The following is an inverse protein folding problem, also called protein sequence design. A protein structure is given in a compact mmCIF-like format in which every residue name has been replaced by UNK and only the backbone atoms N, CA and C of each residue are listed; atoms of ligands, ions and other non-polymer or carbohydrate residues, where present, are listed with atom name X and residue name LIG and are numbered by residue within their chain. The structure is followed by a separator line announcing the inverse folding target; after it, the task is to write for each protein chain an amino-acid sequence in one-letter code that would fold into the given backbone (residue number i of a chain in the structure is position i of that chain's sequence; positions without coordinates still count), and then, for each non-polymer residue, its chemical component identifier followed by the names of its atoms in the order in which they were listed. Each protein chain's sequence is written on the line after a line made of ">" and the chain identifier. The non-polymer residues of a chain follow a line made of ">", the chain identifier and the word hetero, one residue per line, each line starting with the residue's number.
data_IF_985873238706
#
_entry.id   IF_985873238706
#
_cell.length_a   1.000
_cell.length_b   1.000
_cell.length_c   1.000
_cell.angle_alpha   90.00
_cell.angle_beta   90.00
_cell.angle_gamma   90.00
#
_symmetry.space_group_name_H-M   'P 1'
#
loop_
_entity.id
_entity.type
_entity.pdbx_description
1 polymer ?
#
# COMPACT_ATOMS: atom_id res chain seq x y z
N UNK A 1 8.95 -1.92 -28.61
CA UNK A 1 9.60 -3.30 -29.02
C UNK A 1 9.30 -4.15 -28.72
N UNK A 2 9.65 -4.36 -27.02
CA UNK A 2 9.24 -5.29 -26.15
C UNK A 2 7.96 -6.17 -26.37
N UNK A 3 6.99 -5.52 -26.26
CA UNK A 3 5.96 -5.64 -26.14
C UNK A 3 4.94 -6.07 -27.53
N UNK A 4 5.93 -6.15 -28.70
CA UNK A 4 5.01 -6.41 -30.18
C UNK A 4 6.03 -7.41 -30.52
N UNK A 5 7.36 -8.10 -29.55
CA UNK A 5 8.00 -9.37 -29.96
C UNK A 5 7.64 -10.10 -29.02
N UNK A 6 6.85 -10.53 -28.37
CA UNK A 6 6.37 -11.35 -27.22
C UNK A 6 5.17 -11.44 -26.62
N UNK A 7 4.17 -10.99 -27.33
CA UNK A 7 2.91 -11.62 -27.14
C UNK A 7 2.39 -12.09 -25.41
N UNK A 8 2.88 -13.27 -25.60
CA UNK A 8 1.52 -14.34 -24.94
C UNK A 8 3.23 -14.76 -23.56
N UNK A 9 4.13 -14.59 -24.30
CA UNK A 9 4.97 -15.13 -23.00
C UNK A 9 5.41 -13.66 -22.12
N UNK A 10 5.17 -12.44 -22.55
CA UNK A 10 5.14 -10.87 -21.85
C UNK A 10 4.56 -10.90 -20.26
N UNK A 11 3.76 -11.90 -20.50
CA UNK A 11 2.80 -12.42 -19.36
C UNK A 11 3.08 -13.07 -18.30
N UNK A 12 4.01 -14.04 -18.83
CA UNK A 12 4.36 -14.96 -17.91
C UNK A 12 5.85 -14.34 -16.83
N UNK A 13 6.66 -13.69 -17.11
CA UNK A 13 7.36 -13.20 -16.53
C UNK A 13 6.79 -11.86 -15.81
N UNK A 14 7.06 -12.37 -14.18
CA UNK A 14 6.30 -11.21 -13.34
C UNK A 14 6.94 -9.68 -13.13
N UNK A 15 8.48 -9.79 -13.53
CA UNK A 15 9.36 -8.52 -14.01
C UNK A 15 8.61 -8.10 -15.13
N UNK A 16 8.02 -8.71 -15.95
CA UNK A 16 7.47 -7.42 -17.36
C UNK A 16 6.04 -6.95 -17.12
N UNK A 17 5.21 -7.64 -16.44
CA UNK A 17 4.18 -7.05 -15.84
C UNK A 17 4.26 -5.91 -14.85
N UNK A 18 5.22 -6.55 -14.21
CA UNK A 18 5.48 -5.18 -13.10
C UNK A 18 5.82 -4.04 -13.84
N UNK A 19 6.82 -3.98 -14.78
CA UNK A 19 7.32 -2.97 -15.92
C UNK A 19 6.31 -2.26 -16.64
N UNK A 20 5.03 -2.79 -17.43
CA UNK A 20 4.11 -2.96 -17.70
C UNK A 20 3.31 -1.75 -16.93
N UNK A 21 2.63 -2.20 -15.27
CA UNK A 21 2.48 -1.65 -14.84
C UNK A 21 3.11 -0.40 -14.11
N UNK A 22 4.44 -0.12 -14.05
CA UNK A 22 4.70 1.06 -13.90
C UNK A 22 4.78 2.27 -14.96
N UNK A 23 5.16 1.58 -16.51
CA UNK A 23 4.71 1.95 -17.88
C UNK A 23 3.10 2.56 -17.59
N UNK A 24 2.52 2.21 -17.47
CA UNK A 24 1.04 2.26 -17.25
C UNK A 24 0.71 3.57 -16.39
N UNK A 25 1.21 3.35 -15.07
CA UNK A 25 0.93 4.36 -14.24
C UNK A 25 1.59 5.71 -14.30
N UNK A 26 2.55 5.49 -14.95
CA UNK A 26 3.37 6.57 -15.66
C UNK A 26 3.30 8.06 -16.24
N UNK A 27 2.20 6.82 -17.31
CA UNK A 27 1.40 7.44 -18.73
C UNK A 27 0.49 8.12 -17.75
N UNK A 28 -0.43 7.50 -17.22
CA UNK A 28 -1.81 7.92 -16.61
C UNK A 28 -1.47 9.10 -15.28
N UNK A 29 -0.33 9.16 -14.84
CA UNK A 29 0.53 10.37 -13.86
C UNK A 29 0.58 11.51 -14.70
N UNK A 30 1.22 11.36 -16.28
CA UNK A 30 1.34 12.48 -17.36
C UNK A 30 -0.21 13.24 -17.06
N UNK A 31 -1.06 12.00 -18.23
CA UNK A 31 -2.49 12.94 -18.42
C UNK A 31 -3.03 13.42 -17.18
N UNK A 32 -3.20 13.26 -16.03
CA UNK A 32 -3.54 13.62 -15.08
C UNK A 32 -2.77 15.17 -14.56
N UNK A 33 -1.46 15.07 -14.68
CA UNK A 33 -0.31 16.60 -14.68
C UNK A 33 -0.95 17.73 -15.65
N UNK A 34 -1.33 17.07 -16.83
CA UNK A 34 -1.82 17.72 -18.51
C UNK A 34 -3.31 18.00 -17.92
N UNK A 35 -3.77 17.63 -16.96
CA UNK A 35 -5.79 17.98 -16.68
C UNK A 35 -5.41 18.39 -15.58
N UNK A 36 -4.31 18.83 -14.70
CA UNK A 36 -4.54 20.01 -13.85
C UNK A 36 -3.60 21.23 -13.87
N UNK A 37 -3.64 21.43 -15.05
CA UNK A 37 -3.38 22.65 -15.95
C UNK A 37 -4.50 23.63 -16.61
N UNK A 38 -5.45 22.79 -17.00
CA UNK A 38 -6.80 23.17 -17.17
C UNK A 38 -7.66 23.60 -16.35
N UNK A 39 -7.99 23.26 -14.93
CA UNK A 39 -8.78 23.48 -14.34
C UNK A 39 -8.18 23.79 -12.56
N UNK A 40 -8.75 24.41 -11.88
CA UNK A 40 -8.65 24.56 -10.69
C UNK A 40 -8.70 23.35 -9.23
N UNK A 41 -7.62 22.69 -9.14
CA UNK A 41 -7.62 21.77 -8.68
C UNK A 41 -6.91 21.87 -7.19
N UNK A 42 -7.83 20.57 -5.97
CA UNK A 42 -7.46 21.29 -5.18
C UNK A 42 -5.88 20.40 -4.56
N UNK A 43 -5.26 20.42 -3.36
CA UNK A 43 -4.18 20.59 -2.67
C UNK A 43 -3.94 18.88 -2.68
N UNK A 44 -4.99 18.41 -2.44
CA UNK A 44 -4.54 16.71 -2.70
C UNK A 44 -3.79 15.90 -3.62
N UNK A 45 -4.55 16.53 -4.88
CA UNK A 45 -4.47 16.13 -6.06
C UNK A 45 -3.00 15.94 -6.40
N UNK A 46 -2.38 17.46 -5.81
CA UNK A 46 -0.99 17.45 -6.19
C UNK A 46 -0.10 17.17 -5.14
N UNK A 47 -0.37 16.52 -3.71
CA UNK A 47 0.50 15.92 -3.08
C UNK A 47 0.81 14.10 -3.66
N UNK A 48 -0.56 13.87 -4.59
CA UNK A 48 -0.84 12.56 -4.77
C UNK A 48 0.05 12.19 -6.04
N UNK A 49 0.59 13.26 -6.74
CA UNK A 49 0.93 13.62 -8.82
C UNK A 49 2.17 13.42 -7.93
N UNK A 50 2.35 14.06 -6.66
CA UNK A 50 4.32 14.04 -6.20
C UNK A 50 4.84 12.73 -6.00
N UNK A 51 4.02 11.55 -4.98
CA UNK A 51 4.15 10.55 -4.92
C UNK A 51 4.18 9.44 -6.19
N UNK A 52 3.26 10.18 -7.06
CA UNK A 52 3.81 8.94 -8.26
C UNK A 52 4.55 9.85 -8.94
N UNK A 53 5.25 10.45 -8.84
CA UNK A 53 6.51 10.81 -9.55
C UNK A 53 7.63 10.07 -8.66
N UNK A 54 7.40 9.94 -7.33
CA UNK A 54 8.26 9.63 -6.70
C UNK A 54 8.27 7.69 -7.06
N UNK A 55 7.45 7.04 -7.57
CA UNK A 55 7.25 5.64 -7.80
C UNK A 55 7.59 5.64 -9.25
N UNK A 56 8.50 6.82 -10.08
CA UNK A 56 9.65 6.26 -10.87
C UNK A 56 11.22 6.04 -10.63
N UNK A 57 11.09 6.08 -9.27
CA UNK A 57 12.53 5.42 -8.91
C UNK A 57 12.05 4.34 -8.63
N UNK A 58 11.09 3.50 -8.47
CA UNK A 58 11.12 2.15 -8.39
C UNK A 58 11.10 1.57 -9.63
N UNK A 59 11.67 1.95 -10.83
CA UNK A 59 12.38 1.61 -12.08
C UNK A 59 13.67 1.38 -11.99
N UNK A 60 14.65 2.24 -10.94
CA UNK A 60 16.37 2.06 -10.91
C UNK A 60 16.13 1.06 -10.21
N UNK A 61 14.84 0.61 -8.74
CA UNK A 61 15.35 -1.22 -8.61
C UNK A 61 15.19 -1.84 -9.15
N UNK A 62 14.69 -1.96 -10.35
CA UNK A 62 14.41 -2.73 -11.51
C UNK A 62 16.03 -3.39 -12.01
N UNK A 63 16.92 -2.46 -12.33
CA UNK A 63 18.33 -2.29 -12.78
C UNK A 63 19.30 -3.08 -11.45
N UNK A 64 19.02 -2.83 -10.80
CA UNK A 64 19.65 -3.37 -9.09
C UNK A 64 19.25 -4.85 -8.87
N UNK A 65 20.17 -5.51 -9.95
CA UNK A 65 20.20 -7.33 -9.43
C UNK A 65 20.08 -7.62 -8.67
N UNK A 66 20.61 -6.90 -7.74
CA UNK A 66 20.96 -7.25 -5.78
C UNK A 66 19.19 -7.41 -5.49
N UNK A 67 18.52 -5.95 -5.62
CA UNK A 67 17.46 -5.69 -4.99
C UNK A 67 15.93 -6.49 -5.26
N UNK A 68 16.16 -7.31 -7.13
CA UNK A 68 15.26 -8.05 -7.70
C UNK A 68 15.70 -9.79 -6.75
N UNK A 69 16.66 -10.02 -6.10
CA UNK A 69 17.44 -11.55 -5.15
C UNK A 69 16.35 -10.89 -3.70
N UNK A 70 16.56 -9.94 -3.32
CA UNK A 70 16.05 -9.70 -2.13
C UNK A 70 14.62 -9.22 -2.14
N UNK A 71 13.72 -8.77 -3.21
CA UNK A 71 12.49 -8.61 -3.26
C UNK A 71 11.58 -10.40 -3.75
N UNK A 72 12.91 -10.90 -4.54
CA UNK A 72 11.98 -12.77 -4.34
C UNK A 72 12.25 -13.15 -3.38
N UNK A 73 13.02 -13.31 -2.18
CA UNK A 73 13.07 -13.63 -1.09
C UNK A 73 11.85 -13.52 0.15
N UNK A 74 11.68 -11.68 -0.34
CA UNK A 74 10.44 -11.17 0.70
C UNK A 74 9.16 -12.26 0.07
N UNK A 75 9.25 -12.41 -1.18
CA UNK A 75 7.37 -12.73 -1.91
C UNK A 75 7.79 -14.15 -0.99
N UNK A 76 8.91 -15.05 -1.34
CA UNK A 76 8.86 -16.36 -1.08
C UNK A 76 8.18 -16.42 0.30
N UNK A 77 8.55 -15.86 1.56
CA UNK A 77 8.58 -15.49 2.70
C UNK A 77 6.89 -14.99 3.16
N UNK A 78 6.50 -14.10 2.02
CA UNK A 78 5.23 -13.61 2.33
C UNK A 78 4.38 -14.66 2.84
N UNK A 79 4.12 -15.48 2.07
CA UNK A 79 3.00 -16.99 2.84
C UNK A 79 3.17 -17.42 3.81
N UNK A 80 4.45 -17.74 4.44
CA UNK A 80 4.66 -17.78 5.81
C UNK A 80 4.18 -16.98 6.92
N UNK A 81 4.69 -15.65 6.40
CA UNK A 81 3.85 -14.47 7.08
C UNK A 81 2.39 -14.14 7.22
N UNK A 82 1.84 -14.89 6.14
CA UNK A 82 0.65 -14.22 5.52
C UNK A 82 -0.36 -15.59 6.80
N UNK A 83 -0.38 -16.00 7.01
CA UNK A 83 -0.69 -17.08 8.74
C UNK A 83 -0.36 -17.09 9.50
N UNK A 84 0.66 -16.05 10.18
CA UNK A 84 0.90 -15.56 11.03
C UNK A 84 0.58 -14.46 11.34
N UNK A 85 0.44 -13.19 10.26
CA UNK A 85 -0.28 -12.25 10.14
C UNK A 85 -1.81 -12.49 10.30
N UNK A 86 -2.53 -13.53 9.68
CA UNK A 86 -3.66 -14.10 9.89
C UNK A 86 -4.32 -14.30 11.27
N UNK A 87 -3.49 -14.98 11.58
CA UNK A 87 -3.73 -15.06 13.22
C UNK A 87 -3.21 -14.09 13.97
N UNK A 88 -2.54 -13.12 13.94
CA UNK A 88 -2.87 -11.77 14.31
C UNK A 88 -3.60 -10.98 14.45
N UNK A 89 -4.01 -10.66 13.01
CA UNK A 89 -5.07 -10.31 12.99
C UNK A 89 -6.39 -10.77 13.42
N UNK A 90 -6.12 -11.83 13.41
CA UNK A 90 -7.99 -12.42 14.65
C UNK A 90 -7.49 -12.26 15.75
N UNK A 91 -6.75 -12.55 16.36
CA UNK A 91 -6.40 -12.56 17.91
C UNK A 91 -6.85 -10.85 18.19
N UNK A 92 -6.20 -9.81 17.24
CA UNK A 92 -6.45 -8.08 17.55
C UNK A 92 -7.94 -7.95 17.12
N UNK A 93 -8.54 -8.93 16.28
CA UNK A 93 -9.95 -8.85 16.07
C UNK A 93 -10.74 -8.71 17.33
N UNK A 94 -10.63 -10.39 18.02
CA UNK A 94 -11.07 -10.76 18.87
C UNK A 94 -10.99 -9.52 20.46
N UNK A 95 -9.77 -9.15 20.42
CA UNK A 95 -9.47 -7.97 21.60
C UNK A 95 -10.19 -6.69 21.46
N UNK A 96 -10.10 -6.45 20.10
CA UNK A 96 -10.82 -5.28 20.26
C UNK A 96 -12.09 -5.02 20.45
N UNK A 97 -13.14 -6.01 20.24
CA UNK A 97 -14.44 -6.10 20.30
C UNK A 97 -14.47 -6.57 21.74
N UNK A 98 -13.68 -7.43 22.57
CA UNK A 98 -13.73 -7.73 23.33
C UNK A 98 -13.21 -5.81 24.40
N UNK A 99 -12.59 -5.16 24.14
CA UNK A 99 -11.39 -3.77 23.91
C UNK A 99 -12.76 -2.62 24.19
N UNK A 100 -13.78 -3.32 22.99
CA UNK A 100 -14.73 -2.08 23.16
C UNK A 100 -15.80 -2.22 23.99
N UNK A 101 -16.16 -3.16 24.62
CA UNK A 101 -17.22 -3.98 25.40
C UNK A 101 -16.41 -3.54 27.05
N UNK A 102 -16.00 -3.64 27.37
CA UNK A 102 -14.92 -3.47 28.56
C UNK A 102 -14.94 -1.75 28.74
N UNK A 103 -13.93 -1.42 27.76
CA UNK A 103 -13.35 0.13 28.03
C UNK A 103 -14.16 1.06 26.96
N UNK A 104 -14.97 1.05 26.60
CA UNK A 104 -16.10 1.85 25.45
C UNK A 104 -16.47 3.00 26.70
N UNK A 105 -16.27 2.80 27.99
CA UNK A 105 -16.95 4.11 28.21
C UNK A 105 -15.87 4.58 28.98
N UNK A 106 -14.87 4.66 29.47
CA UNK A 106 -13.65 4.53 30.54
C UNK A 106 -13.38 6.74 29.76
N UNK A 107 -13.51 7.10 31.38
CA UNK A 107 -13.04 8.30 31.17
C UNK A 107 -11.74 8.60 30.19
N UNK A 108 -11.81 9.80 29.34
CA UNK A 108 -10.41 10.08 29.20
C UNK A 108 -9.31 10.41 30.12
N UNK A 109 -8.03 9.54 30.06
CA UNK A 109 -6.79 9.63 30.88
C UNK A 109 -5.62 9.01 30.69
N UNK A 110 -4.72 9.80 30.78
CA UNK A 110 -3.28 9.43 30.34
C UNK A 110 -2.93 8.23 28.89
N UNK A 111 -3.63 8.39 27.89
CA UNK A 111 -3.55 8.12 26.33
C UNK A 111 -4.65 7.57 26.07
N UNK A 112 -5.68 7.83 26.20
CA UNK A 112 -6.54 7.48 26.10
C UNK A 112 -7.60 9.17 25.79
N UNK A 113 -7.50 9.16 24.52
CA UNK A 113 -7.48 10.53 23.58
C UNK A 113 -9.36 10.64 22.68
N UNK A 114 -9.47 11.56 22.23
CA UNK A 114 -10.70 11.46 21.16
C UNK A 114 -10.23 10.56 19.63
N UNK A 115 -9.01 10.67 19.35
CA UNK A 115 -8.29 9.69 18.31
C UNK A 115 -8.25 8.60 18.81
N UNK A 116 -7.73 8.10 19.74
CA UNK A 116 -7.36 6.42 20.50
C UNK A 116 -8.30 6.51 21.39
N UNK A 117 -9.20 5.62 21.58
CA UNK A 117 -10.19 5.07 22.36
C UNK A 117 -11.02 3.83 21.64
N UNK A 118 -11.33 3.78 22.34
CA UNK A 118 -12.38 2.20 22.40
C UNK A 118 -13.78 2.20 22.41
N UNK A 119 -13.98 3.29 21.96
CA UNK A 119 -15.60 3.18 21.44
C UNK A 119 -15.60 2.84 20.23
N UNK A 120 -15.29 3.00 18.94
CA UNK A 120 -15.23 2.24 18.30
C UNK A 120 -14.39 1.32 17.33
N UNK A 121 -15.01 0.19 16.64
CA UNK A 121 -14.07 -0.71 15.98
C UNK A 121 -12.62 -0.54 15.20
N UNK A 122 -12.95 1.15 14.57
CA UNK A 122 -11.45 0.73 13.95
C UNK A 122 -10.67 1.62 14.79
N UNK A 123 -10.90 2.34 15.68
CA UNK A 123 -9.97 3.27 16.67
C UNK A 123 -9.60 2.36 17.93
N UNK A 124 -10.54 0.85 18.32
CA UNK A 124 -10.10 0.05 19.29
C UNK A 124 -8.82 -0.83 18.19
N UNK A 125 -9.21 -1.18 17.30
CA UNK A 125 -8.05 -1.94 16.05
C UNK A 125 -6.94 -1.01 16.06
N UNK A 126 -7.40 0.15 15.95
CA UNK A 126 -5.72 0.70 15.97
C UNK A 126 -4.53 1.24 17.13
N UNK A 127 -5.44 0.94 18.07
CA UNK A 127 -4.63 0.94 19.56
C UNK A 127 -3.97 -0.44 19.54
N UNK A 128 -4.12 -1.43 18.92
CA UNK A 128 -4.09 -2.89 19.29
C UNK A 128 -3.32 -3.42 18.30
#
# INVERSE_FOLDING_TARGET
>A
LKLIGQRWYYFKDPWNIFDCCIVIFSLVCWGVEDLMTTLPVPPTTIRIVRLFRVGRVLRLVKSARGIRTLLFALIVSLPALFNVALLLFLTAFVYSIVGMSFFGKVAYYAGIDAEFNFETFPQAFIIL
#
